data_IF_615281641640
#
_entry.id   IF_615281641640
#
_cell.length_a   1.000
_cell.length_b   1.000
_cell.length_c   1.000
_cell.angle_alpha   90.00
_cell.angle_beta   90.00
_cell.angle_gamma   90.00
#
_symmetry.space_group_name_H-M   'P 1'
#
loop_
_entity.id
_entity.type
_entity.pdbx_description
1 polymer ?
#
# COMPACT_ATOMS: atom_id res chain seq x y z
N UNK A 1 -10.45 -12.42 0.34
CA UNK A 1 -10.01 -11.30 -0.36
C UNK A 1 -9.91 -10.91 -1.56
N UNK A 2 -10.44 -11.09 -2.79
CA UNK A 2 -10.50 -11.17 -4.17
C UNK A 2 -8.99 -10.72 -4.41
N UNK A 3 -8.05 -10.64 -5.63
CA UNK A 3 -6.66 -10.06 -5.90
C UNK A 3 -6.53 -8.62 -6.26
N UNK A 4 -7.88 -7.67 -6.35
CA UNK A 4 -7.66 -6.49 -6.86
C UNK A 4 -7.97 -5.93 -4.92
N UNK A 5 -8.64 -6.68 -4.13
CA UNK A 5 -8.91 -5.85 -2.70
C UNK A 5 -7.45 -6.28 -2.25
N UNK A 6 -6.63 -7.43 -2.51
CA UNK A 6 -5.68 -7.80 -1.91
C UNK A 6 -4.55 -6.36 -2.21
N UNK A 7 -4.40 -6.33 -3.59
CA UNK A 7 -3.44 -5.63 -4.17
C UNK A 7 -3.36 -3.89 -3.33
N UNK A 8 -4.78 -3.67 -3.42
CA UNK A 8 -5.24 -2.08 -3.11
C UNK A 8 -5.26 -2.14 -1.22
N UNK A 9 -5.14 -3.28 -0.78
CA UNK A 9 -4.80 -3.35 1.05
C UNK A 9 -3.81 -3.41 1.33
N UNK A 10 -2.75 -4.23 0.88
CA UNK A 10 -1.22 -4.09 0.59
C UNK A 10 -0.82 -2.73 0.45
N UNK A 11 -1.32 -1.84 -0.81
CA UNK A 11 -0.96 -0.67 -1.01
C UNK A 11 -1.05 0.57 0.17
N UNK A 12 -2.25 0.36 0.87
CA UNK A 12 -2.89 1.00 1.86
C UNK A 12 -1.95 0.91 3.40
N UNK A 13 -1.32 -0.28 3.13
CA UNK A 13 -0.67 -0.45 4.49
C UNK A 13 1.10 -0.26 4.30
N UNK A 14 1.15 0.03 3.10
CA UNK A 14 2.49 1.11 2.92
C UNK A 14 2.46 2.26 3.04
N UNK A 15 1.05 3.09 2.87
CA UNK A 15 0.66 4.18 2.91
C UNK A 15 0.86 4.43 4.78
N UNK A 16 -0.12 3.96 5.13
CA UNK A 16 0.28 3.73 6.79
C UNK A 16 1.66 3.65 7.56
N UNK A 17 2.30 2.83 7.02
CA UNK A 17 3.53 2.62 7.83
C UNK A 17 4.51 3.89 7.42
N UNK A 18 4.54 4.25 5.93
CA UNK A 18 5.17 5.96 5.64
C UNK A 18 4.57 7.00 6.41
N UNK A 19 3.11 7.13 6.91
CA UNK A 19 2.65 7.84 7.39
C UNK A 19 2.90 7.80 8.76
N UNK A 20 3.09 7.00 9.30
CA UNK A 20 3.67 6.36 10.75
C UNK A 20 5.03 6.68 11.66
N UNK A 21 5.68 6.44 10.22
CA UNK A 21 7.37 6.87 10.37
C UNK A 21 7.32 8.60 10.24
N UNK A 22 6.81 9.11 9.98
CA UNK A 22 6.52 10.48 10.19
C UNK A 22 6.17 11.32 10.99
N UNK A 23 5.55 10.60 11.82
CA UNK A 23 4.71 11.19 13.42
C UNK A 23 6.32 11.39 14.56
N UNK A 24 7.34 10.49 14.49
CA UNK A 24 8.33 10.80 15.04
C UNK A 24 9.81 11.25 14.58
N UNK A 25 9.34 12.23 13.13
CA UNK A 25 10.29 13.03 12.33
C UNK A 25 10.14 15.04 13.60
N UNK A 26 11.50 15.00 13.77
CA UNK A 26 11.72 16.53 14.20
C UNK A 26 12.49 17.43 13.07
N UNK A 27 13.25 16.95 12.45
CA UNK A 27 13.84 18.05 11.19
C UNK A 27 13.14 18.21 9.80
N UNK A 28 13.17 19.26 9.42
CA UNK A 28 12.15 19.47 8.70
C UNK A 28 12.33 19.02 7.27
N UNK A 29 14.00 18.94 6.54
CA UNK A 29 13.61 18.67 5.63
C UNK A 29 13.53 16.93 5.87
N UNK A 30 13.87 16.26 6.45
CA UNK A 30 13.16 14.82 6.57
C UNK A 30 11.54 14.99 6.62
N UNK A 31 10.78 15.26 7.58
CA UNK A 31 9.67 15.49 7.33
C UNK A 31 9.18 15.75 5.84
N UNK A 32 9.62 16.84 5.40
CA UNK A 32 9.18 16.98 3.85
C UNK A 32 9.34 15.76 2.82
N UNK A 33 10.58 15.04 2.89
CA UNK A 33 10.76 13.77 2.58
C UNK A 33 10.24 12.92 2.65
N UNK A 34 9.73 12.06 3.44
CA UNK A 34 8.58 11.54 4.18
C UNK A 34 7.33 11.91 3.86
N UNK A 35 6.63 12.96 3.63
CA UNK A 35 5.66 13.76 3.21
C UNK A 35 5.75 13.51 2.04
N UNK A 36 6.42 13.65 0.67
CA UNK A 36 6.91 13.55 -0.56
C UNK A 36 6.72 11.58 -0.49
N UNK A 37 7.28 10.33 -0.17
CA UNK A 37 7.04 9.14 0.02
C UNK A 37 5.36 8.90 0.29
N UNK A 38 5.10 9.40 1.46
CA UNK A 38 3.29 9.53 1.75
C UNK A 38 2.28 9.27 0.32
N UNK A 39 2.92 10.73 0.09
CA UNK A 39 1.63 11.05 -1.08
C UNK A 39 2.15 10.46 -2.55
N UNK A 40 3.32 9.88 -2.71
CA UNK A 40 3.67 8.74 -3.78
C UNK A 40 3.46 7.78 -3.47
N UNK A 41 3.19 7.06 -2.42
CA UNK A 41 2.38 5.56 -2.20
C UNK A 41 0.58 5.99 -2.13
N UNK A 42 0.29 7.39 -1.55
CA UNK A 42 -1.09 7.23 -1.70
C UNK A 42 -1.39 7.56 -3.45
N UNK A 43 -0.52 7.58 -3.66
CA UNK A 43 -1.21 8.08 -5.47
C UNK A 43 -1.41 6.68 -6.14
N UNK A 44 -0.36 5.78 -5.95
CA UNK A 44 -0.35 4.42 -6.16
C UNK A 44 -1.76 3.40 -5.37
N UNK A 45 -2.15 4.13 -4.11
CA UNK A 45 -3.08 3.72 -3.80
C UNK A 45 -4.31 3.67 -4.14
N UNK A 46 -4.58 5.08 -4.74
CA UNK A 46 -5.53 5.62 -5.75
C UNK A 46 -5.44 4.90 -6.97
N UNK A 47 -4.52 4.52 -7.84
CA UNK A 47 -4.36 3.04 -8.96
C UNK A 47 -4.86 2.01 -8.28
N UNK A 48 -4.62 1.64 -7.36
CA UNK A 48 -5.33 0.00 -7.10
C UNK A 48 -6.48 0.38 -6.72
N UNK A 49 -7.10 1.52 -6.18
CA UNK A 49 -8.19 1.44 -5.82
C UNK A 49 -9.29 1.34 -7.77
N UNK A 50 -8.68 2.14 -8.15
CA UNK A 50 -9.18 2.61 -9.67
C UNK A 50 -9.36 1.07 -10.53
N UNK A 51 -8.32 0.54 -10.31
CA UNK A 51 -8.21 -0.99 -10.44
C UNK A 51 -9.15 -2.43 -10.41
N UNK A 52 -9.84 -1.59 -8.70
CA UNK A 52 -10.59 -2.73 -8.23
C UNK A 52 -12.27 -2.16 -8.67
N UNK A 53 -12.26 -0.92 -8.79
CA UNK A 53 -13.37 -0.29 -9.50
C UNK A 53 -13.78 -0.54 -11.08
N UNK A 54 -12.47 -0.30 -11.87
CA UNK A 54 -12.64 -0.89 -13.20
C UNK A 54 -11.35 -2.30 -13.48
N UNK A 55 -11.77 -3.59 -13.21
CA UNK A 55 -10.96 -4.31 -13.69
C UNK A 55 -10.03 -4.58 -15.03
N UNK A 56 -8.76 -4.47 -14.75
CA UNK A 56 -8.14 -4.26 -15.93
C UNK A 56 -7.48 -5.87 -16.28
N UNK A 57 -7.87 -6.11 -17.76
CA UNK A 57 -7.10 -7.22 -18.18
C UNK A 57 -6.03 -8.26 -18.36
N UNK A 58 -4.66 -6.84 -17.56
CA UNK A 58 -3.51 -7.31 -17.51
C UNK A 58 -2.85 -6.89 -15.95
N UNK A 59 -2.11 -7.68 -15.60
CA UNK A 59 -1.83 -7.48 -14.16
C UNK A 59 -1.20 -6.27 -13.79
N UNK A 60 -1.25 -5.84 -12.57
CA UNK A 60 -0.71 -4.25 -11.94
C UNK A 60 0.69 -4.19 -12.22
N UNK A 61 1.19 -3.16 -12.46
CA UNK A 61 2.83 -2.79 -13.12
C UNK A 61 3.50 -2.45 -11.53
N UNK A 62 2.63 -2.24 -10.27
CA UNK A 62 3.81 -1.31 -9.35
C UNK A 62 3.90 -3.00 -8.76
N UNK A 63 5.33 -2.71 -8.02
CA UNK A 63 5.72 -4.18 -7.45
C UNK A 63 5.34 -4.78 -6.28
N UNK A 64 4.52 -3.71 -5.09
CA UNK A 64 3.62 -4.49 -4.53
C UNK A 64 2.36 -4.66 -4.63
N UNK A 65 1.40 -4.06 -5.57
CA UNK A 65 0.21 -4.62 -6.04
C UNK A 65 0.57 -6.20 -6.97
N UNK A 66 1.35 -6.11 -7.86
CA UNK A 66 1.99 -7.43 -8.58
C UNK A 66 2.43 -8.50 -7.87
N UNK A 67 2.96 -8.35 -6.53
CA UNK A 67 3.32 -9.50 -5.14
C UNK A 67 1.93 -9.95 -4.89
N UNK A 68 0.92 -9.12 -4.70
CA UNK A 68 -0.44 -9.50 -3.97
C UNK A 68 -0.98 -9.85 -5.28
N UNK A 69 -0.78 -9.57 -6.52
CA UNK A 69 -1.92 -10.15 -7.55
C UNK A 69 -1.04 -11.70 -7.26
N UNK A 70 -0.07 -11.98 -8.14
CA UNK A 70 1.21 -13.21 -7.86
C UNK A 70 0.84 -14.41 -6.60
N UNK A 71 1.13 -13.62 -5.48
CA UNK A 71 0.99 -14.27 -4.18
C UNK A 71 -0.15 -13.55 -3.49
N UNK A 72 -1.52 -14.30 -3.83
CA UNK A 72 -2.48 -13.85 -2.51
C UNK A 72 -2.65 -14.48 -1.26
N UNK A 73 -2.38 -15.42 -1.19
CA UNK A 73 -2.31 -16.41 0.22
C UNK A 73 -1.08 -15.62 1.01
N UNK A 74 0.12 -15.45 0.90
CA UNK A 74 1.24 -14.48 1.12
C UNK A 74 0.84 -13.42 1.85
N UNK A 75 0.32 -12.89 0.45
CA UNK A 75 -0.11 -11.23 0.52
C UNK A 75 -1.29 -10.81 1.60
N UNK A 76 -2.40 -11.77 1.91
CA UNK A 76 -3.69 -11.96 2.86
C UNK A 76 -2.73 -12.06 4.28
N UNK A 77 -1.85 -12.88 4.26
CA UNK A 77 -1.58 -13.59 5.89
C UNK A 77 -0.57 -11.85 6.41
N UNK A 78 0.01 -11.71 5.46
CA UNK A 78 1.09 -9.98 5.79
C UNK A 78 -0.26 -9.07 6.03
N UNK A 79 -1.46 -9.13 5.11
CA UNK A 79 -2.29 -7.63 5.93
C UNK A 79 -3.14 -7.90 6.84
N UNK A 80 -2.99 -8.95 7.64
CA UNK A 80 -3.68 -9.54 8.72
C UNK A 80 -3.04 -9.54 9.84
N UNK A 81 -1.35 -9.91 9.72
CA UNK A 81 -0.21 -9.91 10.49
C UNK A 81 -0.13 -8.20 10.68
N UNK A 82 -0.19 -7.08 9.79
CA UNK A 82 -0.26 -5.67 9.91
C UNK A 82 -1.28 -5.21 10.59
N UNK A 83 -2.57 -5.73 10.43
CA UNK A 83 -3.71 -5.40 11.46
C UNK A 83 -4.00 -5.99 12.70
N UNK A 84 -3.03 -7.20 13.01
CA UNK A 84 -2.66 -7.44 14.31
C UNK A 84 -1.73 -6.72 15.30
N UNK A 85 -1.15 -6.17 14.33
CA UNK A 85 0.09 -4.64 14.95
C UNK A 85 -0.05 -3.64 14.85
N UNK A 86 -1.59 -3.23 14.40
CA UNK A 86 -1.84 -1.52 14.05
C UNK A 86 -3.36 -1.64 15.16
N UNK A 87 -3.15 -2.50 16.16
CA UNK A 87 -4.36 -2.68 17.15
C UNK A 87 -3.80 -2.43 18.52
#
# INVERSE_FOLDING_TARGET
MNRAQLAMAYQACEVADLARSAVTLTSPAEARAQAELVVAAAQRLLAAASRLAEPAPYPPVDALQLFAYEHPEEAAADVADWLRSSG
#
